data_IF_124958894747
#
_entry.id   IF_124958894747
#
_cell.length_a   1.000
_cell.length_b   1.000
_cell.length_c   1.000
_cell.angle_alpha   90.00
_cell.angle_beta   90.00
_cell.angle_gamma   90.00
#
_symmetry.space_group_name_H-M   'P 1'
#
loop_
_entity.id
_entity.type
_entity.pdbx_description
1 polymer ?
#
# COMPACT_ATOMS: atom_id res chain seq x y z
N UNK A 1 27.04 2.10 -4.88
CA UNK A 1 26.55 1.09 -6.27
C UNK A 1 25.38 1.73 -6.34
N UNK A 2 25.26 1.55 -7.81
CA UNK A 2 24.18 2.25 -8.96
C UNK A 2 23.21 0.88 -9.01
N UNK A 3 21.48 2.30 -8.55
CA UNK A 3 20.27 0.89 -8.36
C UNK A 3 19.39 1.89 -9.94
N UNK A 4 18.63 0.95 -10.34
CA UNK A 4 17.96 1.33 -11.64
C UNK A 4 16.82 1.17 -10.38
N UNK A 5 15.90 1.57 -10.39
CA UNK A 5 14.51 1.89 -9.51
C UNK A 5 13.38 2.23 -10.33
N UNK A 6 12.37 1.27 -10.17
CA UNK A 6 11.58 0.91 -11.20
C UNK A 6 10.48 1.24 -10.80
N UNK A 7 9.52 2.43 -11.18
CA UNK A 7 8.41 2.75 -11.03
C UNK A 7 7.26 2.91 -12.26
N UNK A 8 6.17 2.60 -12.41
CA UNK A 8 5.18 3.11 -13.31
C UNK A 8 5.13 5.16 -13.33
N UNK A 9 4.78 5.37 -12.10
CA UNK A 9 5.24 7.01 -11.87
C UNK A 9 6.32 7.58 -11.48
N UNK A 10 6.31 8.81 -11.80
CA UNK A 10 7.69 9.57 -11.51
C UNK A 10 7.12 10.67 -10.86
N UNK A 11 6.12 10.86 -10.21
CA UNK A 11 5.49 12.04 -9.68
C UNK A 11 4.56 11.19 -8.40
N UNK A 12 4.58 12.16 -7.63
CA UNK A 12 3.80 11.74 -6.18
C UNK A 12 2.06 11.59 -6.42
N UNK A 13 1.74 10.71 -6.43
CA UNK A 13 -0.21 10.70 -6.77
C UNK A 13 -0.30 10.06 -5.38
N UNK A 14 0.44 9.11 -4.60
CA UNK A 14 -0.10 8.65 -2.87
C UNK A 14 1.02 8.04 -2.57
N UNK A 15 0.42 6.75 -1.75
CA UNK A 15 1.73 6.23 -0.33
C UNK A 15 2.65 5.61 -1.34
N UNK A 16 2.60 4.58 -2.32
CA UNK A 16 3.60 4.15 -3.54
C UNK A 16 4.67 5.15 -3.72
N UNK A 17 4.29 6.26 -4.37
CA UNK A 17 5.04 7.24 -5.05
C UNK A 17 5.53 8.12 -3.97
N UNK A 18 5.02 8.18 -2.76
CA UNK A 18 6.12 9.02 -1.58
C UNK A 18 6.85 8.32 -0.97
N UNK A 19 6.87 6.74 -0.61
CA UNK A 19 7.78 5.76 -0.28
C UNK A 19 9.22 5.84 -1.49
N UNK A 20 8.62 5.80 -2.97
CA UNK A 20 9.57 6.03 -3.90
C UNK A 20 10.71 6.98 -3.97
N UNK A 21 9.79 8.00 -3.45
CA UNK A 21 11.06 9.57 -3.85
C UNK A 21 11.40 9.35 -2.22
N UNK A 22 11.37 9.18 -1.09
CA UNK A 22 11.72 9.15 0.32
C UNK A 22 13.12 8.29 0.05
N UNK A 23 12.85 6.82 -0.02
CA UNK A 23 13.73 5.92 -0.38
C UNK A 23 14.73 6.30 -1.18
N UNK A 24 14.34 6.74 -2.53
CA UNK A 24 15.56 7.42 -3.46
C UNK A 24 16.36 8.43 -3.17
N UNK A 25 15.52 9.44 -2.15
CA UNK A 25 16.07 10.73 -1.69
C UNK A 25 17.02 10.01 -0.19
N UNK A 26 16.74 8.88 0.40
CA UNK A 26 17.66 8.07 1.39
C UNK A 26 18.56 7.54 0.81
N UNK A 27 18.91 6.62 -0.38
CA UNK A 27 19.64 5.91 -1.19
C UNK A 27 20.73 6.80 -1.31
N UNK A 28 20.41 8.22 -1.92
CA UNK A 28 21.51 9.18 -2.48
C UNK A 28 21.82 9.92 -1.41
N UNK A 29 21.46 10.40 -0.42
CA UNK A 29 21.99 10.85 1.02
C UNK A 29 23.21 9.93 1.54
N UNK A 30 23.17 8.52 1.42
CA UNK A 30 24.34 7.53 1.37
C UNK A 30 25.27 7.53 0.59
N UNK A 31 25.20 7.89 -0.77
CA UNK A 31 26.03 8.01 -1.47
C UNK A 31 26.08 6.97 -2.75
N UNK A 32 24.58 6.49 -2.85
CA UNK A 32 24.20 5.84 -3.79
C UNK A 32 24.10 6.63 -5.00
N UNK A 33 24.37 5.86 -6.65
CA UNK A 33 23.45 6.49 -7.65
C UNK A 33 22.37 5.90 -7.65
N UNK A 34 21.08 6.61 -7.98
CA UNK A 34 19.78 6.49 -8.12
C UNK A 34 19.26 6.56 -9.36
N UNK A 35 18.78 5.43 -10.27
CA UNK A 35 18.46 5.93 -12.08
C UNK A 35 17.08 5.30 -11.94
N UNK A 36 16.44 6.54 -12.20
CA UNK A 36 14.90 6.25 -12.26
C UNK A 36 14.64 5.60 -13.59
N UNK A 37 13.40 4.46 -13.50
CA UNK A 37 12.93 4.04 -14.93
C UNK A 37 11.49 4.27 -15.21
N UNK A 38 10.84 4.94 -15.62
CA UNK A 38 9.26 5.14 -15.90
C UNK A 38 8.42 4.95 -17.23
N UNK A 39 7.35 5.54 -16.80
CA UNK A 39 6.58 5.86 -18.25
C UNK A 39 6.87 7.41 -18.31
N UNK A 40 6.59 7.67 -19.50
CA UNK A 40 6.99 9.72 -19.88
C UNK A 40 5.49 9.89 -19.24
N UNK A 41 5.30 11.15 -18.82
CA UNK A 41 4.33 11.94 -18.79
C UNK A 41 4.50 13.51 -18.44
N UNK A 42 3.94 14.26 -18.64
CA UNK A 42 4.49 15.92 -18.51
C UNK A 42 4.21 15.92 -16.90
N UNK A 43 3.78 14.94 -16.08
CA UNK A 43 3.96 14.96 -14.31
C UNK A 43 4.76 14.51 -13.95
N UNK A 44 5.61 14.04 -14.72
CA UNK A 44 7.09 13.69 -14.20
C UNK A 44 7.88 14.51 -13.04
N UNK A 45 8.99 14.37 -12.01
CA UNK A 45 10.03 15.08 -11.94
C UNK A 45 10.74 15.46 -13.13
N UNK A 46 11.60 16.21 -13.00
CA UNK A 46 12.81 16.38 -14.01
C UNK A 46 13.77 15.28 -13.92
N UNK A 47 14.21 14.98 -14.95
CA UNK A 47 15.72 13.36 -14.83
C UNK A 47 16.20 13.81 -15.69
N UNK A 48 17.39 13.70 -16.21
CA UNK A 48 18.20 13.20 -17.39
C UNK A 48 17.88 11.99 -18.13
N UNK A 49 17.00 11.05 -17.22
CA UNK A 49 16.80 9.24 -17.58
C UNK A 49 15.32 9.65 -18.39
N UNK A 50 14.93 10.88 -18.32
CA UNK A 50 13.37 10.58 -19.55
C UNK A 50 13.33 9.91 -20.43
N UNK A 51 14.67 9.95 -21.53
CA UNK A 51 14.81 9.93 -22.48
C UNK A 51 14.87 7.85 -23.00
N UNK A 52 15.02 7.27 -21.72
CA UNK A 52 14.77 5.66 -21.43
C UNK A 52 13.46 5.53 -21.11
N UNK A 53 12.56 6.42 -20.40
CA UNK A 53 11.13 6.56 -19.94
C UNK A 53 10.36 5.46 -20.90
N UNK A 54 9.49 4.38 -20.44
CA UNK A 54 8.19 3.90 -21.64
C UNK A 54 7.32 4.94 -22.30
N UNK A 55 7.40 4.69 -23.21
CA UNK A 55 5.98 5.45 -23.90
C UNK A 55 4.64 5.45 -23.01
N UNK A 56 3.86 6.07 -23.36
CA UNK A 56 2.63 5.92 -22.47
C UNK A 56 1.97 5.26 -23.86
N UNK A 57 1.11 4.39 -22.84
CA UNK A 57 -0.10 3.55 -23.55
C UNK A 57 -1.03 4.19 -24.35
N UNK A 58 -0.91 3.64 -25.57
CA UNK A 58 -1.44 4.98 -26.65
C UNK A 58 -0.95 6.18 -27.12
N UNK A 59 0.19 5.99 -27.05
CA UNK A 59 0.97 7.53 -26.65
C UNK A 59 -0.07 8.86 -26.45
N UNK A 60 -0.93 8.60 -25.77
CA UNK A 60 -1.84 9.55 -24.71
C UNK A 60 -0.97 9.84 -22.97
N UNK A 61 -1.12 10.99 -22.74
CA UNK A 61 -0.32 10.91 -21.58
C UNK A 61 -1.54 10.66 -20.46
N UNK A 62 -1.49 10.03 -19.76
CA UNK A 62 -2.53 10.25 -18.37
C UNK A 62 -1.97 9.57 -17.49
N UNK A 63 -2.42 10.27 -16.18
CA UNK A 63 -1.99 9.83 -14.86
C UNK A 63 -2.87 8.62 -14.61
N UNK A 64 -3.86 8.61 -14.86
CA UNK A 64 -5.41 7.79 -14.54
C UNK A 64 -5.72 7.20 -15.66
N UNK A 65 -6.30 5.45 -15.55
CA UNK A 65 -6.78 4.57 -16.72
C UNK A 65 -8.19 5.13 -17.40
N UNK A 66 -8.94 5.78 -16.52
CA UNK A 66 -10.35 6.66 -16.75
C UNK A 66 -10.22 7.74 -17.82
N UNK A 67 -8.79 8.33 -17.56
CA UNK A 67 -9.18 9.26 -18.87
C UNK A 67 -8.47 8.64 -19.79
N UNK A 68 -8.66 7.65 -20.15
CA UNK A 68 -8.08 6.68 -21.29
C UNK A 68 -8.85 6.66 -22.84
N UNK A 69 -8.63 7.50 -23.86
CA UNK A 69 -9.74 7.25 -25.18
C UNK A 69 -9.16 5.94 -25.52
N UNK A 70 -10.00 5.05 -25.72
CA UNK A 70 -10.21 3.56 -26.07
C UNK A 70 -10.04 3.22 -27.76
N UNK A 71 -8.80 3.93 -28.26
CA UNK A 71 -8.53 3.54 -29.73
C UNK A 71 -8.07 1.62 -29.55
N UNK A 72 -8.19 1.20 -31.34
CA UNK A 72 -7.92 0.03 -31.00
C UNK A 72 -6.20 -0.44 -30.58
N UNK A 73 -5.43 0.55 -31.23
CA UNK A 73 -4.16 1.04 -31.00
C UNK A 73 -3.61 0.90 -29.57
N UNK A 74 -4.25 1.88 -28.64
CA UNK A 74 -4.37 1.62 -27.17
C UNK A 74 -4.99 0.33 -26.66
N UNK A 75 -5.95 -0.30 -26.72
CA UNK A 75 -6.28 -1.20 -26.02
C UNK A 75 -5.18 -2.54 -26.48
N UNK A 76 -4.88 -2.37 -27.92
CA UNK A 76 -3.74 -3.40 -27.71
C UNK A 76 -2.50 -3.35 -27.04
N UNK A 77 -2.14 -2.01 -26.96
CA UNK A 77 -1.18 -1.62 -25.97
C UNK A 77 -1.37 -2.18 -24.55
N UNK A 78 -2.54 -2.22 -24.13
CA UNK A 78 -2.96 -2.17 -22.58
C UNK A 78 -3.19 -3.37 -22.14
N UNK A 79 -3.42 -4.43 -23.47
CA UNK A 79 -3.14 -6.16 -23.63
C UNK A 79 -1.65 -6.47 -23.05
N UNK A 80 -0.81 -6.07 -24.42
CA UNK A 80 0.30 -6.06 -24.03
C UNK A 80 1.04 -5.81 -22.47
N UNK A 81 0.71 -4.93 -22.64
CA UNK A 81 1.55 -4.17 -20.99
C UNK A 81 0.72 -5.16 -19.78
N UNK A 82 -0.39 -6.01 -20.05
CA UNK A 82 -0.99 -6.85 -18.69
C UNK A 82 -0.12 -8.00 -19.18
N UNK A 83 0.07 -8.33 -20.28
CA UNK A 83 0.86 -9.50 -20.30
C UNK A 83 2.26 -9.77 -20.56
N UNK A 84 3.03 -8.95 -21.75
CA UNK A 84 4.27 -8.68 -22.02
C UNK A 84 4.63 -7.91 -23.05
N UNK A 85 5.55 -6.81 -22.66
CA UNK A 85 5.29 -5.71 -23.90
C UNK A 85 6.99 -5.80 -24.18
N UNK A 86 7.49 -5.90 -25.46
CA UNK A 86 8.68 -6.17 -26.02
C UNK A 86 9.07 -4.88 -26.35
N UNK A 87 8.04 -3.47 -25.81
CA UNK A 87 8.74 -2.53 -26.43
C UNK A 87 9.40 -2.05 -24.71
N UNK A 88 9.16 -2.18 -23.83
CA UNK A 88 9.07 -2.06 -22.21
C UNK A 88 10.58 -2.76 -22.11
N UNK A 89 10.87 -4.49 -22.53
CA UNK A 89 12.06 -4.90 -22.48
C UNK A 89 12.73 -4.24 -23.27
N UNK A 90 13.13 -3.74 -24.32
CA UNK A 90 13.80 -3.36 -25.32
C UNK A 90 14.18 -1.46 -23.83
N UNK A 91 14.01 -0.99 -23.61
CA UNK A 91 14.15 0.11 -23.12
C UNK A 91 14.71 -0.15 -21.86
N UNK A 92 13.91 -1.19 -21.55
CA UNK A 92 15.08 -1.44 -19.61
C UNK A 92 16.39 -1.93 -19.85
N UNK A 93 16.48 -2.73 -21.13
CA UNK A 93 18.14 -3.15 -21.51
C UNK A 93 18.63 -2.27 -22.46
N UNK A 94 17.87 -1.37 -22.79
CA UNK A 94 18.42 0.22 -23.17
C UNK A 94 19.26 0.82 -21.89
N UNK A 95 18.54 0.99 -21.22
CA UNK A 95 19.05 1.71 -20.04
C UNK A 95 19.86 1.24 -19.41
N UNK A 96 19.58 0.03 -18.72
CA UNK A 96 20.77 -0.90 -18.24
C UNK A 96 22.39 -1.21 -19.34
N UNK A 97 22.29 -1.05 -20.21
CA UNK A 97 23.73 -1.15 -20.93
C UNK A 97 24.28 -0.19 -21.08
N UNK A 98 23.63 1.43 -21.04
CA UNK A 98 24.03 2.65 -21.12
C UNK A 98 24.68 3.11 -19.55
N UNK A 99 23.81 2.59 -18.69
CA UNK A 99 24.05 2.92 -16.91
C UNK A 99 24.75 2.13 -16.10
N UNK A 100 24.56 0.63 -16.95
CA UNK A 100 25.37 -0.65 -15.75
C UNK A 100 25.15 -0.60 -14.34
N UNK A 101 23.82 -0.67 -14.16
CA UNK A 101 23.11 -0.56 -12.77
C UNK A 101 24.19 -2.07 -11.57
N UNK A 102 24.27 -1.50 -10.91
CA UNK A 102 24.49 -3.12 -9.87
C UNK A 102 23.38 -4.12 -9.84
N UNK A 103 21.85 -3.76 -9.76
CA UNK A 103 20.67 -3.99 -8.90
C UNK A 103 19.72 -3.14 -9.64
N UNK A 104 18.71 -4.01 -9.95
CA UNK A 104 17.22 -4.01 -11.20
C UNK A 104 15.90 -3.86 -8.93
N UNK A 105 16.03 -2.28 -8.67
CA UNK A 105 15.24 -2.35 -7.74
C UNK A 105 13.52 -2.29 -8.16
N UNK A 106 13.17 -2.82 -8.14
CA UNK A 106 10.88 -2.73 -9.13
C UNK A 106 9.97 -2.46 -7.77
N UNK A 107 9.62 -1.15 -7.63
CA UNK A 107 8.48 -0.89 -7.06
C UNK A 107 7.45 -1.26 -7.21
N UNK A 108 6.68 -0.69 -8.57
CA UNK A 108 5.73 -1.31 -9.24
C UNK A 108 5.25 -0.85 -10.66
N UNK A 109 4.84 -1.55 -11.41
CA UNK A 109 5.13 -2.10 -12.54
C UNK A 109 3.46 -2.23 -13.23
N UNK A 110 2.64 -3.09 -12.33
CA UNK A 110 1.60 -4.06 -13.06
C UNK A 110 0.62 -3.39 -14.17
N UNK A 111 0.17 -4.14 -14.72
CA UNK A 111 -0.78 -3.30 -16.38
C UNK A 111 0.07 -2.08 -16.62
N UNK A 112 1.23 -1.59 -16.67
CA UNK A 112 1.51 -0.06 -16.98
C UNK A 112 2.93 -0.83 -17.58
N UNK A 113 4.00 -1.03 -17.01
CA UNK A 113 5.54 -0.95 -17.63
C UNK A 113 5.72 -2.67 -17.86
N UNK A 114 4.58 -3.58 -17.75
CA UNK A 114 4.47 -5.31 -17.56
C UNK A 114 5.72 -5.93 -16.95
N UNK A 115 5.57 -7.12 -16.61
CA UNK A 115 6.88 -8.00 -16.16
C UNK A 115 8.04 -8.14 -17.14
N UNK A 116 7.95 -7.78 -18.59
CA UNK A 116 9.03 -7.62 -19.05
C UNK A 116 10.29 -6.80 -18.50
N UNK A 117 9.85 -5.70 -17.44
CA UNK A 117 10.98 -5.33 -16.77
C UNK A 117 11.94 -5.93 -16.08
N UNK A 118 11.37 -7.20 -15.77
CA UNK A 118 11.96 -8.25 -14.76
C UNK A 118 12.64 -9.31 -15.87
N UNK A 119 12.18 -9.63 -16.91
CA UNK A 119 12.74 -10.27 -17.98
C UNK A 119 13.83 -9.38 -18.81
N UNK A 120 13.62 -8.11 -19.11
CA UNK A 120 15.00 -7.37 -20.25
C UNK A 120 16.15 -7.10 -18.78
N UNK A 121 16.01 -7.19 -17.43
CA UNK A 121 16.67 -7.24 -16.44
C UNK A 121 17.59 -8.23 -16.10
N UNK A 122 16.83 -9.43 -16.25
CA UNK A 122 17.81 -11.00 -16.57
C UNK A 122 18.22 -11.31 -17.56
N UNK A 123 17.72 -10.76 -18.77
CA UNK A 123 18.56 -10.76 -20.05
C UNK A 123 19.90 -9.73 -20.04
N UNK A 124 20.12 -9.26 -19.53
CA UNK A 124 21.45 -8.04 -19.35
C UNK A 124 21.94 -8.48 -17.89
N UNK A 125 21.49 -9.87 -17.36
CA UNK A 125 22.43 -10.55 -15.95
C UNK A 125 22.38 -9.46 -15.01
N UNK A 126 21.02 -8.74 -14.51
CA UNK A 126 21.60 -8.09 -13.54
C UNK A 126 20.45 -8.77 -12.34
N UNK A 127 20.54 -8.31 -11.15
CA UNK A 127 19.85 -8.88 -10.22
C UNK A 127 18.71 -7.87 -10.05
N UNK A 128 17.53 -8.83 -9.79
CA UNK A 128 16.08 -8.02 -9.83
C UNK A 128 15.33 -8.40 -8.11
N UNK A 129 15.01 -7.03 -7.28
CA UNK A 129 14.61 -7.36 -6.36
C UNK A 129 13.13 -6.26 -6.57
N UNK A 130 12.27 -7.43 -6.22
CA UNK A 130 10.79 -6.50 -6.13
C UNK A 130 10.32 -6.44 -4.83
N UNK A 131 9.40 -5.29 -4.88
CA UNK A 131 8.55 -4.84 -3.35
C UNK A 131 7.64 -4.52 -4.00
N UNK A 132 6.05 -5.43 -2.99
CA UNK A 132 5.19 -5.63 -3.10
C UNK A 132 4.59 -4.74 -2.01
N UNK A 133 3.61 -3.54 -2.69
CA UNK A 133 2.99 -2.80 -2.63
C UNK A 133 1.16 -3.26 -1.86
N UNK A 134 1.08 -4.65 -2.92
CA UNK A 134 -0.63 -5.14 -2.93
C UNK A 134 -0.57 -6.45 -3.24
N UNK A 135 -1.55 -7.04 -3.30
CA UNK A 135 -1.71 -8.69 -3.73
C UNK A 135 -1.53 -8.88 -5.30
N UNK A 136 -0.97 -8.35 -6.00
CA UNK A 136 -1.05 -8.27 -7.60
C UNK A 136 -0.54 -9.65 -7.78
N UNK A 137 0.69 -10.22 -7.08
CA UNK A 137 1.52 -11.54 -7.81
C UNK A 137 -0.37 -13.16 -6.91
N UNK A 138 -0.89 -12.68 -6.01
CA UNK A 138 -2.18 -13.50 -5.50
C UNK A 138 -3.27 -13.30 -6.35
N UNK A 139 -3.79 -12.21 -6.32
CA UNK A 139 -5.63 -11.54 -6.80
C UNK A 139 -5.48 -10.72 -7.98
N UNK A 140 -6.00 -11.14 -8.75
CA UNK A 140 -5.99 -10.40 -10.07
C UNK A 140 -6.92 -9.25 -9.88
N UNK A 141 -7.40 -8.67 -8.72
CA UNK A 141 -7.83 -7.26 -8.38
C UNK A 141 -6.96 -6.68 -7.12
N UNK A 142 -5.99 -7.33 -6.77
CA UNK A 142 -4.71 -7.10 -5.97
C UNK A 142 -4.84 -6.61 -4.57
N UNK A 143 -6.23 -6.54 -4.08
CA UNK A 143 -6.81 -6.23 -2.82
C UNK A 143 -7.87 -7.29 -2.07
N UNK A 144 -7.71 -8.99 -2.42
CA UNK A 144 -8.62 -9.84 -2.22
C UNK A 144 -10.07 -9.56 -1.61
N UNK A 145 -10.32 -8.73 -2.52
CA UNK A 145 -12.08 -8.19 -1.72
C UNK A 145 -12.60 -8.12 -3.26
N UNK A 146 -13.72 -9.17 -3.01
CA UNK A 146 -15.06 -8.98 -3.18
C UNK A 146 -16.85 -8.97 -2.59
N UNK A 147 -17.45 -8.26 -3.20
CA UNK A 147 -18.74 -8.11 -2.61
C UNK A 147 -18.30 -7.13 -0.85
N UNK A 148 -17.61 -6.17 -0.54
CA UNK A 148 -17.02 -5.71 0.71
C UNK A 148 -16.90 -7.06 1.77
N UNK A 149 -16.31 -8.32 1.04
CA UNK A 149 -15.56 -9.11 1.98
C UNK A 149 -14.68 -9.94 1.44
N UNK A 150 -13.53 -10.26 2.47
CA UNK A 150 -12.56 -10.90 2.08
C UNK A 150 -12.77 -12.59 1.38
N UNK A 151 -11.91 -11.89 -0.06
CA UNK A 151 -11.95 -13.27 -0.90
C UNK A 151 -10.88 -13.71 -1.86
N UNK A 152 -10.63 -15.19 -1.63
CA UNK A 152 -9.23 -15.91 -1.54
C UNK A 152 -9.91 -16.59 -2.77
N UNK A 153 -11.17 -16.76 -3.21
CA UNK A 153 -11.39 -17.47 -4.71
C UNK A 153 -10.32 -18.17 -5.55
N UNK A 154 -9.56 -17.27 -5.98
CA UNK A 154 -8.97 -17.50 -7.07
C UNK A 154 -7.77 -17.99 -6.17
N UNK A 155 -7.39 -18.21 -4.84
CA UNK A 155 -5.77 -19.46 -4.46
C UNK A 155 -6.48 -20.46 -4.46
N UNK A 156 -7.81 -20.99 -3.66
CA UNK A 156 -8.36 -22.01 -3.88
C UNK A 156 -9.08 -22.49 -5.09
N UNK A 157 -10.02 -21.55 -5.83
CA UNK A 157 -10.31 -22.39 -7.14
C UNK A 157 -9.47 -21.93 -8.33
N UNK A 158 -8.85 -21.24 -8.47
CA UNK A 158 -7.80 -20.84 -9.70
C UNK A 158 -8.77 -19.22 -10.38
N UNK A 159 -8.02 -18.89 -11.19
CA UNK A 159 -8.30 -17.47 -12.07
C UNK A 159 -9.60 -17.64 -13.06
N UNK A 160 -10.35 -18.54 -12.67
CA UNK A 160 -11.33 -18.63 -13.42
C UNK A 160 -12.65 -17.70 -12.47
N UNK A 161 -12.28 -18.08 -11.19
CA UNK A 161 -13.34 -16.82 -10.05
C UNK A 161 -12.79 -16.16 -9.98
N UNK A 162 -11.66 -15.15 -10.83
CA UNK A 162 -12.07 -14.14 -11.01
C UNK A 162 -12.79 -13.41 -12.27
N UNK A 163 -12.75 -14.52 -13.38
CA UNK A 163 -13.95 -14.47 -14.53
C UNK A 163 -15.37 -14.31 -14.03
N UNK A 164 -15.35 -15.17 -12.95
CA UNK A 164 -17.29 -15.63 -12.38
C UNK A 164 -17.64 -14.32 -11.36
N UNK A 165 -16.58 -13.67 -11.11
CA UNK A 165 -16.99 -12.37 -9.97
C UNK A 165 -17.00 -10.90 -10.51
N UNK A 166 -16.29 -11.16 -11.95
CA UNK A 166 -16.06 -9.65 -12.83
C UNK A 166 -15.44 -9.00 -11.77
N UNK A 167 -14.40 -9.52 -11.01
CA UNK A 167 -13.76 -8.60 -10.52
C UNK A 167 -12.90 -7.45 -10.62
N UNK A 168 -12.77 -7.50 -12.13
CA UNK A 168 -11.71 -6.43 -12.53
C UNK A 168 -12.23 -5.30 -13.23
N UNK A 169 -12.56 -4.28 -12.75
CA UNK A 169 -13.04 -3.05 -12.93
C UNK A 169 -14.43 -3.66 -13.29
N UNK A 170 -15.17 -4.47 -12.45
CA UNK A 170 -16.94 -5.26 -12.74
C UNK A 170 -17.03 -5.20 -14.51
N UNK A 171 -15.83 -6.20 -15.27
CA UNK A 171 -15.69 -5.91 -16.31
C UNK A 171 -15.52 -7.39 -16.56
N UNK A 172 -16.30 -8.40 -17.22
CA UNK A 172 -16.06 -9.82 -18.10
C UNK A 172 -14.52 -9.78 -18.68
N UNK A 173 -14.41 -8.64 -19.51
CA UNK A 173 -13.26 -8.60 -20.50
C UNK A 173 -12.48 -8.86 -20.12
N UNK A 174 -12.03 -7.25 -19.08
CA UNK A 174 -10.90 -7.27 -18.12
C UNK A 174 -10.31 -8.21 -16.92
N UNK A 175 -11.69 -9.03 -16.72
CA UNK A 175 -11.04 -9.79 -15.97
C UNK A 175 -10.73 -10.78 -16.76
N UNK A 176 -11.00 -11.41 -17.37
CA UNK A 176 -10.48 -12.38 -18.79
C UNK A 176 -9.01 -12.20 -19.02
N UNK A 177 -8.98 -11.12 -19.35
CA UNK A 177 -7.19 -10.38 -19.76
C UNK A 177 -6.64 -10.26 -18.82
N UNK A 178 -7.00 -10.07 -17.57
CA UNK A 178 -6.15 -10.10 -15.95
C UNK A 178 -5.81 -11.67 -15.58
N UNK A 179 -6.83 -12.29 -15.55
CA UNK A 179 -6.64 -13.94 -15.10
C UNK A 179 -5.76 -14.57 -16.52
N UNK A 180 -5.84 -14.39 -17.36
CA UNK A 180 -5.07 -14.83 -18.64
C UNK A 180 -3.48 -14.68 -18.74
N UNK A 181 -3.35 -12.95 -18.39
CA UNK A 181 -1.67 -12.50 -18.23
C UNK A 181 -1.20 -13.53 -16.71
N UNK A 182 -2.25 -13.85 -15.39
CA UNK A 182 -1.63 -14.53 -14.65
C UNK A 182 -1.46 -15.66 -14.75
N UNK A 183 -2.03 -16.11 -15.76
CA UNK A 183 -1.48 -17.78 -15.85
C UNK A 183 -0.55 -17.47 -16.93
N UNK A 184 -0.37 -16.84 -18.18
CA UNK A 184 0.82 -16.84 -18.97
C UNK A 184 1.84 -16.35 -17.94
N UNK A 185 2.18 -15.36 -17.61
CA UNK A 185 3.29 -15.29 -16.10
C UNK A 185 3.65 -16.39 -15.46
N UNK A 186 2.51 -17.05 -15.02
CA UNK A 186 3.06 -18.76 -13.89
C UNK A 186 3.82 -19.45 -14.88
N UNK A 187 2.53 -19.46 -16.23
CA UNK A 187 3.30 -20.67 -17.35
C UNK A 187 5.06 -20.21 -17.42
N UNK A 188 5.48 -19.17 -17.63
CA UNK A 188 6.48 -18.61 -18.19
C UNK A 188 7.27 -18.26 -17.09
N UNK A 189 7.04 -18.92 -15.80
CA UNK A 189 7.91 -18.52 -14.80
C UNK A 189 8.51 -17.42 -14.48
N UNK A 190 8.10 -16.00 -15.12
CA UNK A 190 8.21 -15.17 -14.64
C UNK A 190 9.23 -14.36 -13.56
N UNK A 191 8.31 -14.91 -12.63
CA UNK A 191 8.37 -14.27 -10.91
C UNK A 191 9.75 -15.15 -10.43
N UNK A 192 9.96 -16.81 -10.96
CA UNK A 192 10.77 -17.53 -9.86
C UNK A 192 12.27 -16.54 -10.76
N UNK A 193 11.99 -16.01 -11.63
CA UNK A 193 13.34 -14.79 -12.26
C UNK A 193 13.64 -13.83 -10.98
N UNK A 194 13.14 -13.71 -10.28
CA UNK A 194 13.19 -12.75 -9.21
C UNK A 194 13.88 -13.07 -8.47
N UNK A 195 15.21 -12.38 -7.65
CA UNK A 195 16.39 -12.67 -6.76
C UNK A 195 15.98 -12.50 -5.56
N UNK A 196 15.06 -11.78 -5.21
CA UNK A 196 14.45 -11.18 -3.85
C UNK A 196 13.27 -10.16 -3.88
N UNK A 197 12.10 -10.88 -2.99
CA UNK A 197 10.84 -10.02 -2.58
C UNK A 197 11.08 -9.39 -1.21
N UNK A 198 10.45 -8.17 -1.62
CA UNK A 198 10.59 -7.42 -0.50
C UNK A 198 8.86 -7.13 0.17
N UNK A 199 8.14 -8.10 1.25
CA UNK A 199 7.51 -7.56 1.83
C UNK A 199 7.36 -6.83 2.98
N UNK A 200 5.87 -5.71 3.14
CA UNK A 200 6.03 -4.70 4.27
C UNK A 200 5.69 -5.86 5.31
N UNK A 201 4.63 -6.66 5.46
CA UNK A 201 4.49 -7.40 6.42
C UNK A 201 4.57 -8.73 6.20
N UNK A 202 4.59 -9.45 7.67
CA UNK A 202 4.24 -10.77 7.69
C UNK A 202 3.35 -11.39 6.69
N UNK A 203 1.98 -11.19 7.14
CA UNK A 203 1.24 -11.34 6.60
C UNK A 203 1.55 -11.55 5.03
N UNK A 204 1.84 -10.48 4.10
CA UNK A 204 2.23 -10.62 2.91
C UNK A 204 3.62 -11.99 2.31
N UNK A 205 4.30 -11.70 3.27
CA UNK A 205 5.39 -13.25 3.24
C UNK A 205 4.93 -14.10 3.33
N UNK A 206 4.03 -14.73 4.44
CA UNK A 206 3.71 -15.86 4.52
C UNK A 206 2.36 -16.55 3.30
N UNK A 207 1.67 -15.60 2.83
CA UNK A 207 0.75 -15.60 1.93
C UNK A 207 1.56 -15.62 0.75
N UNK A 208 2.99 -15.62 -0.05
CA UNK A 208 3.59 -15.86 -0.68
C UNK A 208 3.98 -17.18 -0.57
N UNK A 209 4.28 -17.77 0.60
CA UNK A 209 5.11 -18.97 0.63
C UNK A 209 4.09 -19.85 0.66
N UNK A 210 2.87 -19.60 1.36
CA UNK A 210 1.84 -20.51 1.30
C UNK A 210 1.32 -20.81 -0.09
N UNK A 211 1.41 -19.70 -1.03
CA UNK A 211 1.35 -20.25 -2.61
C UNK A 211 2.02 -20.57 -3.64
N UNK A 212 3.63 -21.10 -2.70
CA UNK A 212 4.40 -21.87 -3.64
C UNK A 212 5.82 -21.16 -4.05
N UNK A 213 5.97 -19.37 -3.25
CA UNK A 213 6.72 -18.89 -3.58
C UNK A 213 8.08 -19.15 -2.56
N UNK A 214 9.17 -19.26 -2.73
CA UNK A 214 10.43 -19.44 -3.15
C UNK A 214 10.37 -18.80 -1.43
N UNK A 215 10.85 -19.76 -0.31
CA UNK A 215 10.50 -18.51 1.20
C UNK A 215 12.17 -18.10 1.40
N UNK A 216 13.33 -18.54 1.11
CA UNK A 216 14.49 -17.92 0.81
C UNK A 216 14.68 -16.83 0.44
N UNK A 217 13.78 -16.59 -0.86
CA UNK A 217 13.76 -15.47 -1.61
C UNK A 217 13.04 -14.16 -1.00
N UNK A 218 12.30 -14.66 0.23
CA UNK A 218 10.80 -13.77 0.99
C UNK A 218 11.28 -12.84 2.09
N UNK A 219 11.33 -11.76 1.61
CA UNK A 219 11.76 -11.01 2.90
C UNK A 219 11.31 -9.55 3.42
N UNK A 220 10.89 -9.90 5.17
CA UNK A 220 10.27 -8.75 5.48
C UNK A 220 11.03 -7.57 6.00
N UNK A 221 10.30 -6.85 5.20
CA UNK A 221 11.09 -5.00 5.56
C UNK A 221 9.65 -4.21 5.57
N UNK A 222 9.23 -3.86 6.76
CA UNK A 222 8.13 -2.71 6.97
C UNK A 222 8.24 -1.68 5.69
N UNK A 223 6.97 -0.47 6.05
CA UNK A 223 6.99 0.40 5.18
C UNK A 223 7.50 1.29 6.51
N UNK A 224 8.34 2.50 6.06
CA UNK A 224 8.82 3.34 7.01
C UNK A 224 8.14 5.01 6.83
N UNK A 225 8.03 5.66 8.23
CA UNK A 225 7.72 7.03 8.30
C UNK A 225 8.89 8.01 8.35
N UNK A 226 8.88 9.37 8.10
CA UNK A 226 9.57 10.19 8.05
C UNK A 226 9.58 11.13 9.66
N UNK A 227 8.47 11.37 10.02
CA UNK A 227 7.77 11.85 11.07
C UNK A 227 7.80 11.18 12.65
N UNK A 228 9.48 11.28 12.91
CA UNK A 228 9.71 10.44 14.42
C UNK A 228 9.61 11.90 14.70
N UNK A 229 9.65 13.52 14.73
CA UNK A 229 10.33 14.43 15.39
C UNK A 229 9.24 15.07 16.11
N UNK A 230 7.67 14.94 16.67
CA UNK A 230 6.86 15.10 17.64
C UNK A 230 5.99 14.53 18.08
N UNK A 231 6.54 14.58 19.65
CA UNK A 231 6.28 13.53 20.98
C UNK A 231 5.03 14.79 21.43
N UNK A 232 3.71 14.52 21.30
CA UNK A 232 2.54 15.00 22.19
C UNK A 232 2.26 13.75 23.03
N UNK A 233 2.82 14.25 24.66
CA UNK A 233 2.26 13.24 25.74
C UNK A 233 1.29 13.56 26.13
N UNK A 234 -0.07 13.98 25.03
CA UNK A 234 -1.31 14.77 25.26
C UNK A 234 -1.94 13.40 25.27
N UNK A 235 -2.91 12.97 25.76
CA UNK A 235 -3.91 11.90 25.93
C UNK A 235 -5.38 12.67 25.69
N UNK A 236 -5.36 13.02 24.75
CA UNK A 236 -6.87 13.68 23.89
C UNK A 236 -8.56 12.60 24.27
N UNK A 237 -9.38 13.84 24.22
CA UNK A 237 -10.52 13.55 24.69
C UNK A 237 -11.43 12.50 23.28
N UNK A 238 -11.09 12.26 22.03
CA UNK A 238 -11.60 11.70 21.00
C UNK A 238 -11.27 10.46 20.43
N UNK A 239 -11.77 9.48 19.71
CA UNK A 239 -11.07 8.91 19.00
C UNK A 239 -10.84 9.03 17.21
N UNK A 240 -10.38 8.84 16.58
CA UNK A 240 -9.88 9.48 15.44
C UNK A 240 -9.49 8.32 14.04
N UNK A 241 -10.61 8.47 13.22
CA UNK A 241 -10.75 7.81 12.25
C UNK A 241 -10.07 8.92 10.89
N UNK A 242 -8.83 8.29 10.11
CA UNK A 242 -8.19 9.27 9.20
C UNK A 242 -8.15 8.25 7.96
N UNK A 243 -8.12 8.99 6.93
CA UNK A 243 -7.85 8.61 5.47
C UNK A 243 -8.90 8.54 4.62
N UNK A 244 -8.87 7.20 3.65
CA UNK A 244 -9.84 7.02 2.73
C UNK A 244 -10.98 7.04 2.90
N UNK A 245 -12.57 7.51 2.93
CA UNK A 245 -13.81 7.17 3.20
C UNK A 245 -14.00 6.19 2.05
N UNK A 246 -14.18 4.99 2.31
CA UNK A 246 -14.59 3.58 1.43
C UNK A 246 -15.35 2.84 2.18
N UNK A 247 -16.47 1.79 1.41
CA UNK A 247 -17.17 1.18 1.96
C UNK A 247 -15.47 -0.41 2.57
N UNK A 248 -14.39 -0.16 2.27
CA UNK A 248 -13.34 -1.52 2.37
C UNK A 248 -13.15 -0.71 3.77
N UNK A 249 -12.97 0.50 3.68
CA UNK A 249 -12.29 0.73 5.26
C UNK A 249 -12.74 0.78 6.46
N UNK A 250 -14.29 0.49 6.51
CA UNK A 250 -15.49 0.34 7.46
C UNK A 250 -15.45 1.60 8.40
N UNK A 251 -15.83 2.49 7.91
CA UNK A 251 -15.83 3.50 8.58
C UNK A 251 -17.20 3.63 9.45
N UNK A 252 -18.32 2.79 8.63
CA UNK A 252 -19.82 2.80 9.09
C UNK A 252 -19.50 2.08 10.45
N UNK A 253 -18.73 1.23 11.22
CA UNK A 253 -18.26 -0.05 11.61
C UNK A 253 -17.94 1.16 13.43
N UNK A 254 -17.21 2.32 12.85
CA UNK A 254 -16.87 2.65 14.00
C UNK A 254 -18.06 4.10 14.25
N UNK A 255 -18.67 4.52 12.97
CA UNK A 255 -19.99 5.57 13.74
C UNK A 255 -21.12 4.23 14.18
N UNK A 256 -21.24 3.29 13.86
CA UNK A 256 -22.28 2.82 14.70
C UNK A 256 -21.79 2.07 16.19
N UNK A 257 -20.32 1.80 16.35
CA UNK A 257 -20.07 1.79 18.13
C UNK A 257 -20.18 3.09 18.46
N UNK A 258 -19.90 4.02 18.20
CA UNK A 258 -20.08 5.21 18.84
C UNK A 258 -21.70 5.56 18.67
N UNK A 259 -22.84 5.34 17.67
CA UNK A 259 -23.77 5.57 17.95
C UNK A 259 -24.43 5.12 19.43
N UNK A 260 -23.43 3.80 19.37
CA UNK A 260 -24.23 2.90 20.52
C UNK A 260 -23.45 3.32 22.32
N UNK A 261 -22.54 4.33 22.29
CA UNK A 261 -22.14 4.66 23.20
C UNK A 261 -22.52 5.63 23.80
N UNK A 262 -22.91 6.74 22.76
CA UNK A 262 -23.52 8.33 22.90
C UNK A 262 -22.92 9.30 23.44
N UNK A 263 -23.09 10.51 23.74
CA UNK A 263 -22.55 11.76 23.72
C UNK A 263 -21.62 11.97 24.41
N UNK A 264 -21.37 11.41 25.00
CA UNK A 264 -19.74 11.07 26.00
C UNK A 264 -18.53 10.81 25.60
N UNK A 265 -18.61 9.93 23.84
CA UNK A 265 -17.55 9.43 23.38
C UNK A 265 -17.39 10.38 21.82
N UNK A 266 -16.71 11.02 21.66
CA UNK A 266 -16.36 11.82 20.78
C UNK A 266 -16.04 11.51 19.46
N UNK A 267 -16.57 11.15 18.18
CA UNK A 267 -14.95 10.58 17.31
C UNK A 267 -14.65 11.98 16.01
N UNK A 268 -13.97 12.00 15.83
CA UNK A 268 -13.70 12.56 14.40
C UNK A 268 -12.96 11.97 13.40
N UNK A 269 -14.06 12.26 12.26
CA UNK A 269 -13.93 11.24 10.85
C UNK A 269 -12.91 12.12 9.66
N UNK A 270 -11.36 12.10 9.37
CA UNK A 270 -10.82 12.67 8.34
C UNK A 270 -10.51 12.17 7.53
N UNK A 271 -10.64 12.63 6.16
CA UNK A 271 -11.06 12.11 4.76
C UNK A 271 -11.75 12.71 3.65
N UNK A 272 -11.25 12.52 2.70
CA UNK A 272 -12.39 12.98 1.32
C UNK A 272 -13.99 13.13 1.42
N UNK A 273 -14.32 13.73 1.68
CA UNK A 273 -15.62 13.62 2.26
C UNK A 273 -16.46 14.19 1.22
N UNK A 274 -16.09 13.89 0.18
CA UNK A 274 -17.12 14.12 -1.29
C UNK A 274 -17.42 12.78 -1.78
N UNK A 275 -16.94 11.63 -1.59
CA UNK A 275 -16.96 10.19 -1.82
C UNK A 275 -18.17 9.94 -2.08
N UNK A 276 -19.03 9.43 -2.38
CA UNK A 276 -20.52 8.69 -2.31
C UNK A 276 -20.50 8.39 -0.98
N UNK A 277 -19.53 7.24 -0.54
CA UNK A 277 -19.61 6.56 0.64
C UNK A 277 -19.93 7.65 1.51
N UNK A 278 -18.95 8.51 2.18
CA UNK A 278 -18.72 9.57 2.88
C UNK A 278 -20.11 10.50 2.92
N UNK A 279 -20.63 10.67 1.36
CA UNK A 279 -22.22 11.46 1.36
C UNK A 279 -23.21 10.44 2.16
N UNK A 280 -22.67 9.17 2.13
CA UNK A 280 -23.91 8.02 2.89
C UNK A 280 -23.51 8.28 4.27
N UNK A 281 -22.82 8.20 4.58
CA UNK A 281 -21.83 7.76 6.13
C UNK A 281 -22.81 9.54 6.44
N UNK A 282 -22.15 10.92 5.94
CA UNK A 282 -22.91 11.77 6.86
C UNK A 282 -24.32 12.06 6.64
N UNK A 283 -25.20 11.46 5.72
CA UNK A 283 -26.81 11.41 6.05
C UNK A 283 -26.79 10.66 6.92
N UNK A 284 -26.61 9.71 7.14
CA UNK A 284 -26.48 8.62 8.43
C UNK A 284 -26.29 9.28 9.50
N UNK A 285 -25.48 9.63 9.83
CA UNK A 285 -24.66 10.92 10.73
C UNK A 285 -26.43 11.78 11.26
N UNK A 286 -26.24 12.53 10.17
CA UNK A 286 -27.40 13.73 10.14
C UNK A 286 -29.10 12.91 10.46
N UNK A 287 -29.63 11.92 9.90
CA UNK A 287 -30.99 11.34 10.18
C UNK A 287 -31.17 10.97 11.35
N UNK A 288 -29.65 10.34 11.89
CA UNK A 288 -30.13 9.75 13.69
C UNK A 288 -29.26 10.98 14.56
N UNK A 289 -29.34 12.07 13.89
CA UNK A 289 -28.94 13.19 15.49
C UNK A 289 -27.66 12.79 16.36
N UNK A 290 -26.33 12.04 15.76
CA UNK A 290 -25.51 11.83 15.92
C UNK A 290 -24.09 12.93 16.51
N UNK A 291 -24.63 13.82 17.23
CA UNK A 291 -23.99 14.57 17.78
C UNK A 291 -22.64 14.55 17.97
N UNK A 292 -22.20 13.46 18.60
CA UNK A 292 -20.61 13.12 18.83
C UNK A 292 -19.88 12.65 17.93
N UNK A 293 -20.15 12.31 16.40
CA UNK A 293 -19.54 12.21 15.57
C UNK A 293 -19.48 13.27 14.45
N UNK A 294 -18.05 13.89 13.88
CA UNK A 294 -17.66 15.24 13.52
C UNK A 294 -16.88 14.81 12.30
N UNK A 295 -17.26 15.41 10.83
CA UNK A 295 -16.66 15.12 9.68
C UNK A 295 -15.71 15.99 9.75
N UNK A 296 -14.31 16.13 8.97
CA UNK A 296 -13.49 17.51 9.42
C UNK A 296 -13.28 17.73 7.64
N UNK A 297 -13.52 16.83 6.88
CA UNK A 297 -13.17 16.62 5.34
C UNK A 297 -11.68 16.79 5.36
N UNK A 298 -10.91 16.50 4.14
CA UNK A 298 -9.99 15.92 3.93
C UNK A 298 -8.57 17.44 4.51
N UNK A 299 -7.41 16.32 5.35
CA UNK A 299 -6.60 17.46 5.93
C UNK A 299 -5.35 16.63 5.40
N UNK A 300 -4.42 17.71 6.03
CA UNK A 300 -2.84 17.68 5.10
C UNK A 300 -1.89 18.30 5.93
N UNK A 301 -0.67 17.76 5.43
CA UNK A 301 0.77 18.42 6.73
C UNK A 301 0.60 18.74 7.85
N UNK A 302 0.53 20.03 8.55
CA UNK A 302 0.56 20.22 10.03
C UNK A 302 -1.08 20.17 10.56
N UNK A 303 -1.85 20.19 9.65
CA UNK A 303 -3.50 20.75 10.14
C UNK A 303 -4.19 18.66 10.18
N UNK A 304 -3.48 17.43 9.65
CA UNK A 304 -3.46 16.43 10.10
C UNK A 304 -2.59 16.05 11.51
N UNK A 305 -1.37 16.23 11.55
CA UNK A 305 -0.56 16.15 12.03
C UNK A 305 -1.11 16.63 13.71
N UNK A 306 -1.79 17.74 13.64
CA UNK A 306 -2.75 18.44 14.88
C UNK A 306 -3.83 17.58 15.19
N UNK A 307 -4.65 16.97 14.44
CA UNK A 307 -5.28 16.56 14.85
C UNK A 307 -5.42 14.99 15.33
N UNK A 308 -4.39 14.35 15.03
CA UNK A 308 -4.17 13.26 15.41
C UNK A 308 -3.49 13.26 16.78
N UNK A 309 -2.20 14.48 16.63
CA UNK A 309 -1.62 14.42 17.98
C UNK A 309 -2.69 15.14 19.18
N UNK A 310 -3.91 15.78 19.06
CA UNK A 310 -4.95 15.72 19.71
C UNK A 310 -6.11 14.90 19.89
N UNK A 311 -5.84 13.63 19.27
CA UNK A 311 -6.43 12.31 19.64
C UNK A 311 -6.06 11.57 20.50
N UNK A 312 -7.10 10.87 21.30
CA UNK A 312 -6.98 9.61 22.49
C UNK A 312 -6.32 8.57 21.61
N UNK A 313 -6.16 7.98 20.61
CA UNK A 313 -6.40 6.95 20.01
C UNK A 313 -7.20 6.93 18.51
N UNK A 314 -6.36 5.83 17.68
CA UNK A 314 -6.81 6.21 16.14
C UNK A 314 -7.61 4.74 15.62
N UNK A 315 -8.58 4.70 14.79
CA UNK A 315 -9.21 3.64 14.90
C UNK A 315 -9.26 3.26 13.52
N UNK A 316 -8.74 1.50 12.74
CA UNK A 316 -8.53 1.42 11.70
C UNK A 316 -9.83 0.25 11.73
N UNK A 317 -10.81 0.64 11.31
CA UNK A 317 -11.60 -0.58 11.18
C UNK A 317 -12.12 -0.92 9.83
N UNK A 318 -10.69 -1.57 8.98
CA UNK A 318 -10.72 -2.27 7.94
C UNK A 318 -11.44 -3.12 7.92
N UNK A 319 -12.34 -3.65 6.57
CA UNK A 319 -12.88 -4.98 6.88
C UNK A 319 -12.39 -5.81 5.32
N UNK A 320 -11.10 -5.38 4.81
CA UNK A 320 -10.40 -5.97 3.85
C UNK A 320 -8.84 -6.40 4.43
N UNK A 321 -7.88 -6.81 3.55
CA UNK A 321 -6.48 -7.18 3.62
C UNK A 321 -6.20 -5.83 3.56
N UNK A 322 -5.05 -5.22 4.74
CA UNK A 322 -4.26 -3.67 4.30
C UNK A 322 -2.70 -4.78 4.16
N UNK A 323 -1.86 -3.75 3.52
CA UNK A 323 -1.20 -4.57 3.32
C UNK A 323 -0.06 -3.83 4.58
N UNK A 324 -0.17 -2.44 4.71
CA UNK A 324 0.38 -1.92 6.03
C UNK A 324 0.25 -0.18 5.91
N UNK A 325 -1.07 0.03 6.49
CA UNK A 325 -1.66 1.31 6.56
C UNK A 325 -0.41 2.66 6.88
N UNK A 326 -0.44 3.37 6.40
CA UNK A 326 0.42 4.42 7.14
C UNK A 326 -0.05 4.74 8.40
N UNK A 327 -1.45 4.75 7.96
CA UNK A 327 -2.64 5.75 9.12
C UNK A 327 -1.57 5.07 10.78
N UNK A 328 -1.63 3.69 10.10
CA UNK A 328 -0.70 3.08 11.84
C UNK A 328 0.44 3.68 12.58
N UNK A 329 1.24 3.65 10.91
CA UNK A 329 2.52 4.26 11.39
C UNK A 329 2.28 5.63 12.02
N UNK A 330 1.81 6.70 10.92
CA UNK A 330 1.88 7.69 11.54
C UNK A 330 0.87 7.99 12.59
N UNK A 331 0.29 7.21 13.11
CA UNK A 331 -0.45 7.09 14.63
C UNK A 331 0.50 7.13 15.87
N UNK A 332 1.09 5.96 15.62
CA UNK A 332 2.12 5.19 16.56
C UNK A 332 3.47 6.61 16.78
N UNK A 333 3.94 7.05 15.23
CA UNK A 333 4.74 8.53 15.36
C UNK A 333 4.48 9.32 16.51
N UNK A 334 3.30 9.61 16.75
CA UNK A 334 2.81 10.73 17.55
C UNK A 334 1.86 9.79 19.04
N UNK A 335 2.88 8.89 19.19
CA UNK A 335 2.28 8.27 20.62
C UNK A 335 0.82 8.08 20.98
N UNK A 336 0.38 7.70 19.58
CA UNK A 336 -1.73 7.32 19.74
C UNK A 336 -1.36 5.86 19.11
N UNK A 337 -2.17 4.85 20.53
CA UNK A 337 -2.58 3.94 19.88
C UNK A 337 -3.64 3.50 19.07
N UNK A 338 -3.48 2.12 19.06
CA UNK A 338 -4.35 1.69 17.31
C UNK A 338 -5.64 0.99 17.47
N UNK A 339 -6.51 1.10 17.53
CA UNK A 339 -7.63 0.08 17.48
C UNK A 339 -7.96 -0.70 16.29
N UNK A 340 -7.80 -1.45 15.46
CA UNK A 340 -8.06 -1.76 14.67
C UNK A 340 -8.25 -3.38 14.82
N UNK A 341 -9.02 -3.90 13.18
CA UNK A 341 -9.77 -4.95 12.71
C UNK A 341 -8.37 -6.27 12.91
N UNK A 342 -8.94 -7.08 13.73
CA UNK A 342 -8.12 -8.62 13.56
C UNK A 342 -7.97 -9.54 12.52
N UNK A 343 -7.34 -8.47 11.44
CA UNK A 343 -7.54 -9.16 10.08
C UNK A 343 -6.24 -8.97 9.26
N UNK A 344 -5.68 -10.28 8.66
CA UNK A 344 -4.29 -9.69 7.50
C UNK A 344 -3.19 -9.44 8.55
N UNK A 345 -2.81 -8.21 7.81
CA UNK A 345 -1.48 -7.41 8.44
C UNK A 345 -1.57 -6.73 9.76
N UNK A 346 -3.28 -6.31 9.98
CA UNK A 346 -3.42 -5.48 11.34
C UNK A 346 -3.60 -6.51 12.34
N UNK A 347 -3.49 -7.81 12.03
CA UNK A 347 -3.58 -8.97 13.31
C UNK A 347 -1.69 -8.82 13.45
N UNK A 348 -0.96 -8.60 12.18
CA UNK A 348 0.16 -8.60 13.23
C UNK A 348 0.51 -7.21 13.25
N UNK A 349 0.63 -6.03 13.12
CA UNK A 349 0.54 -4.70 13.57
C UNK A 349 0.67 -4.28 14.47
N UNK A 350 -0.85 -4.63 15.14
CA UNK A 350 -1.24 -4.19 16.30
C UNK A 350 -1.28 -5.49 17.29
N UNK A 351 -0.47 -5.21 18.44
CA UNK A 351 0.05 -6.26 19.44
C UNK A 351 -0.75 -5.56 20.72
N UNK A 352 -2.29 -6.03 21.16
CA UNK A 352 -2.81 -6.71 21.84
C UNK A 352 -2.53 -5.78 23.51
N UNK A 353 -3.11 -5.10 23.89
CA UNK A 353 -2.61 -4.03 24.61
C UNK A 353 -1.03 -4.00 25.32
N UNK A 354 -0.85 -3.98 24.15
CA UNK A 354 0.80 -3.49 24.01
C UNK A 354 0.74 -1.95 22.90
N UNK A 355 0.32 -2.35 22.00
CA UNK A 355 0.42 -0.54 21.69
C UNK A 355 -1.01 -0.54 20.97
N UNK A 356 -1.62 -0.82 21.22
CA UNK A 356 -3.38 -0.69 20.43
C UNK A 356 -4.29 -1.42 20.95
N UNK A 357 -5.57 -2.03 20.57
CA UNK A 357 -5.95 -3.02 20.49
C UNK A 357 -6.80 -3.80 19.28
N UNK A 358 -6.84 -4.93 18.98
CA UNK A 358 -7.65 -5.72 17.94
C UNK A 358 -9.21 -5.98 18.68
N UNK A 359 -10.12 -5.81 17.34
CA UNK A 359 -11.84 -5.81 17.49
C UNK A 359 -11.69 -7.31 16.21
N UNK A 360 -12.98 -7.63 16.41
CA UNK A 360 -13.41 -8.77 15.46
C UNK A 360 -13.92 -8.61 14.64
N UNK A 361 -13.45 -8.87 13.16
CA UNK A 361 -13.85 -8.05 12.19
C UNK A 361 -15.59 -7.96 11.88
N UNK A 362 -16.04 -6.70 11.57
CA UNK A 362 -17.23 -6.63 11.50
C UNK A 362 -17.88 -6.57 12.78
N UNK A 363 -17.66 -6.96 14.18
CA UNK A 363 -17.73 -6.69 14.92
C UNK A 363 -18.24 -5.47 15.87
N UNK A 364 -19.22 -4.69 15.75
CA UNK A 364 -19.67 -3.72 16.30
C UNK A 364 -19.25 -3.14 17.86
N UNK A 365 -19.95 -4.31 19.12
CA UNK A 365 -19.86 -4.97 20.13
C UNK A 365 -18.53 -4.73 20.43
N UNK A 366 -17.76 -5.68 19.61
CA UNK A 366 -16.15 -5.98 19.85
C UNK A 366 -15.22 -4.63 19.62
N UNK A 367 -15.50 -3.77 18.72
CA UNK A 367 -15.20 -2.42 18.73
C UNK A 367 -15.18 -1.18 19.95
N UNK A 368 -16.84 -1.68 20.44
CA UNK A 368 -17.64 -0.48 21.26
C UNK A 368 -16.61 -1.29 22.92
N UNK A 369 -16.36 -2.52 23.24
CA UNK A 369 -15.68 -2.62 24.08
C UNK A 369 -14.14 -2.34 24.36
N UNK A 370 -13.51 -2.31 22.92
CA UNK A 370 -12.24 -1.89 23.26
C UNK A 370 -12.44 -0.27 23.43
N UNK A 371 -13.23 0.30 22.68
CA UNK A 371 -13.52 1.98 22.81
C UNK A 371 -13.20 2.14 24.21
N UNK A 372 -13.93 1.46 25.00
CA UNK A 372 -14.26 1.41 26.67
C UNK A 372 -12.78 1.59 27.06
N UNK A 373 -11.79 0.72 26.83
CA UNK A 373 -10.59 0.31 27.03
C UNK A 373 -9.43 1.38 27.26
N UNK A 374 -9.83 2.34 26.56
CA UNK A 374 -9.31 3.40 26.36
C UNK A 374 -9.42 4.98 27.18
N UNK A 375 -10.37 4.57 28.19
CA UNK A 375 -10.94 5.56 28.98
C UNK A 375 -9.58 5.32 30.31
N UNK A 376 -8.96 4.60 30.32
CA UNK A 376 -7.70 4.28 31.52
C UNK A 376 -6.54 5.04 30.60
N UNK A 377 -6.06 6.35 31.02
CA UNK A 377 -5.61 7.24 30.14
C UNK A 377 -3.75 6.96 30.64
N UNK A 378 -3.80 5.95 31.97
CA UNK A 378 -2.36 5.87 31.62
C UNK A 378 -1.95 4.59 31.12
N UNK A 379 -3.10 3.58 30.82
CA UNK A 379 -2.80 2.66 29.73
C UNK A 379 -2.78 2.86 28.87
N UNK A 380 -3.58 4.27 27.96
CA UNK A 380 -3.10 4.50 26.63
C UNK A 380 -1.78 5.50 26.43
N UNK A 381 -1.60 6.12 27.77
CA UNK A 381 -0.08 6.27 27.73
C UNK A 381 0.87 5.51 27.28
N UNK A 382 0.78 4.33 27.88
CA UNK A 382 1.95 2.93 28.22
C UNK A 382 1.92 2.47 26.77
N UNK A 383 0.44 2.21 25.54
CA UNK A 383 0.55 2.00 24.89
C UNK A 383 0.83 2.60 23.77
N UNK A 384 0.73 4.58 23.94
CA UNK A 384 1.65 5.31 22.39
C UNK A 384 3.09 5.13 22.74
N UNK A 385 3.66 5.29 24.36
CA UNK A 385 4.84 4.85 23.94
C UNK A 385 5.54 3.40 23.66
N UNK A 386 4.88 2.77 23.91
CA UNK A 386 5.03 1.12 23.25
C UNK A 386 4.99 1.19 21.94
N UNK A 387 4.09 1.80 21.17
CA UNK A 387 3.93 2.69 19.89
C UNK A 387 4.90 3.19 19.03
N UNK A 388 5.05 4.01 19.68
CA UNK A 388 6.23 4.90 19.63
C UNK A 388 7.13 4.20 19.56
N UNK A 389 8.06 3.62 19.97
CA UNK A 389 9.27 2.45 20.08
C UNK A 389 9.12 1.85 19.19
N UNK A 390 8.03 1.28 18.73
CA UNK A 390 8.24 0.48 17.19
C UNK A 390 8.48 1.42 16.05
N UNK A 391 7.98 2.58 16.03
CA UNK A 391 8.23 3.08 14.50
C UNK A 391 9.92 3.96 14.90
N UNK A 392 10.30 3.62 16.12
CA UNK A 392 11.91 4.25 16.26
C UNK A 392 12.66 2.74 15.42
N UNK A 393 12.12 1.71 15.95
CA UNK A 393 12.88 0.39 16.31
C UNK A 393 12.51 -0.31 14.82
N UNK A 394 11.35 -0.45 14.29
CA UNK A 394 10.60 -1.00 12.86
C UNK A 394 10.78 -0.34 11.87
N UNK A 395 10.14 0.93 11.95
CA UNK A 395 9.77 1.82 10.77
C UNK A 395 10.19 3.12 10.82
N UNK A 396 11.53 3.23 11.02
CA UNK A 396 12.18 4.45 10.84
C UNK A 396 13.03 4.35 9.56
N UNK A 397 13.50 5.38 8.51
CA UNK A 397 13.93 5.04 7.54
C UNK A 397 15.21 4.39 7.76
N UNK A 398 15.41 4.48 8.40
CA UNK A 398 16.98 4.15 8.27
C UNK A 398 17.41 2.74 8.90
N UNK A 399 16.36 2.44 9.69
CA UNK A 399 15.76 0.64 10.05
C UNK A 399 16.24 0.10 8.53
N UNK A 400 14.56 0.58 7.94
CA UNK A 400 14.58 0.12 6.69
C UNK A 400 15.52 0.65 5.33
N UNK A 401 16.39 1.11 5.38
CA UNK A 401 17.83 1.37 4.74
C UNK A 401 18.71 0.39 5.17
N UNK A 402 18.86 0.01 6.67
CA UNK A 402 20.02 -0.61 6.56
C UNK A 402 18.98 -2.44 6.47
N UNK A 403 17.98 -2.70 6.64
CA UNK A 403 17.50 -3.93 6.42
C UNK A 403 17.92 -4.32 4.36
N UNK A 404 17.60 -2.54 3.52
CA UNK A 404 17.32 -3.27 2.23
C UNK A 404 18.80 -3.26 1.43
N UNK A 405 19.77 -2.70 2.47
CA UNK A 405 21.09 -2.68 1.63
C UNK A 405 21.74 -3.74 2.16
N UNK A 406 21.27 -4.43 3.43
CA UNK A 406 21.67 -5.69 3.66
C UNK A 406 21.23 -6.78 2.28
N UNK A 407 19.96 -7.07 2.02
CA UNK A 407 19.64 -7.86 0.85
C UNK A 407 19.98 -7.67 -0.59
N UNK A 408 20.23 -6.29 -0.66
CA UNK A 408 20.70 -5.63 -2.08
C UNK A 408 22.51 -6.33 -2.00
N UNK A 409 23.17 -6.74 -0.79
CA UNK A 409 24.59 -6.67 -0.90
C UNK A 409 24.76 -8.19 -0.76
N UNK A 410 24.15 -9.15 -0.01
CA UNK A 410 23.63 -10.02 -0.58
C UNK A 410 23.40 -10.60 -1.91
N UNK A 411 22.04 -10.14 -2.46
CA UNK A 411 22.33 -10.50 -3.89
C UNK A 411 23.06 -10.11 -5.04
N UNK A 412 23.95 -9.50 -4.71
CA UNK A 412 24.81 -8.42 -5.88
C UNK A 412 25.66 -9.34 -5.65
N UNK A 413 26.72 -10.41 -4.44
CA UNK A 413 27.67 -10.91 -4.34
C UNK A 413 27.28 -12.44 -4.74
N UNK A 414 26.29 -13.12 -4.89
CA UNK A 414 25.48 -14.23 -5.50
C UNK A 414 25.78 -14.08 -6.81
#
# INVERSE_FOLDING_TARGET
MKILLVNYRYFISGGPEKYMFNIKKKLELEGHEVIPFSIKSAKNENTEYEKYFADPIGKQDFAYYDQFKKTPKAILDMIGRSVFSFNVERKIKKIIKDTNPDIVYILHYVNKLSPSVIAGAKKMNKPVVLRLSDFFLLCPRFDFLHNNNICEDCLKYGYKSCIKNKCVKNSTSASIIRSFSMIVHKKIKIYDKIDAYICPTNFLKEKLIENGFDKDKIYNIPTFTNSINSTSDNVGNYGLYYGRISPEKGVEYAIKAYEKLGDDYKLIITGDDTTEEAKRLKKYVKDKKLNNIKFTGFKKGKELEKIIEESRFVVVPSIWYENLPNTIIEAFSKKKPVIATDVGSLKDTIRDNENGYKFELKNIDSLLEKIKKMDDKDNVRNMGENAYNDVRTKYSIDSHYKNLLQIFNKIIKE
#
